data_IF_964882963240
#
_entry.id   IF_964882963240
#
_cell.length_a   1.000
_cell.length_b   1.000
_cell.length_c   1.000
_cell.angle_alpha   90.00
_cell.angle_beta   90.00
_cell.angle_gamma   90.00
#
_symmetry.space_group_name_H-M   'P 1'
#
loop_
_entity.id
_entity.type
_entity.pdbx_description
1 polymer ?
#
# COMPACT_ATOMS: atom_id res chain seq x y z
N UNK A 1 33.41 -34.25 11.40
CA UNK A 1 31.75 -34.50 11.63
C UNK A 1 31.83 -33.17 12.76
N UNK A 2 31.35 -32.42 12.07
CA UNK A 2 29.65 -31.99 12.03
C UNK A 2 29.27 -30.93 12.83
N UNK A 3 29.32 -30.18 13.19
CA UNK A 3 27.73 -28.99 13.65
C UNK A 3 28.13 -27.67 12.71
N UNK A 4 27.53 -27.49 11.92
CA UNK A 4 27.06 -26.34 11.02
C UNK A 4 25.58 -25.99 11.65
N UNK A 5 25.79 -25.79 13.02
CA UNK A 5 25.14 -25.36 13.90
C UNK A 5 25.10 -23.37 14.20
N UNK A 6 25.46 -22.77 12.96
CA UNK A 6 25.27 -21.06 12.84
C UNK A 6 24.09 -20.76 12.52
N UNK A 7 22.56 -21.25 13.03
CA UNK A 7 21.51 -20.71 13.17
C UNK A 7 21.54 -19.67 12.18
N UNK A 8 20.86 -19.77 10.86
CA UNK A 8 20.92 -18.32 10.25
C UNK A 8 19.62 -17.93 10.67
N UNK A 9 20.15 -16.62 11.74
CA UNK A 9 19.10 -15.70 12.51
C UNK A 9 18.53 -14.68 11.26
N UNK A 10 17.74 -14.90 11.01
CA UNK A 10 16.79 -14.31 10.20
C UNK A 10 16.71 -12.54 10.82
N UNK A 11 18.08 -11.95 10.23
CA UNK A 11 18.58 -10.26 10.90
C UNK A 11 17.39 -9.88 10.90
N UNK A 12 16.94 -8.71 12.02
CA UNK A 12 15.66 -8.32 12.05
C UNK A 12 15.81 -7.03 10.75
N UNK A 13 14.33 -6.99 10.52
CA UNK A 13 13.74 -5.79 9.83
C UNK A 13 14.40 -4.50 11.06
N UNK A 14 15.80 -3.74 10.86
CA UNK A 14 16.33 -3.27 11.27
C UNK A 14 16.01 -1.46 11.56
N UNK A 15 15.53 -1.25 9.99
CA UNK A 15 15.45 0.86 9.98
C UNK A 15 14.05 1.16 10.34
N UNK A 16 14.45 1.97 11.41
CA UNK A 16 13.37 2.99 11.62
C UNK A 16 12.16 3.45 9.95
N UNK A 17 11.02 2.87 10.20
CA UNK A 17 9.87 2.97 8.77
C UNK A 17 9.95 1.92 7.69
N UNK A 18 10.53 0.77 8.27
CA UNK A 18 10.43 -0.86 7.00
C UNK A 18 9.20 -1.16 7.52
N UNK A 19 9.27 -1.54 9.30
CA UNK A 19 7.94 -2.03 9.58
C UNK A 19 6.56 -1.30 9.38
N UNK A 20 6.57 -0.09 9.26
CA UNK A 20 5.36 0.87 8.81
C UNK A 20 5.36 0.66 7.53
N UNK A 21 6.38 0.50 6.70
CA UNK A 21 6.15 0.08 5.53
C UNK A 21 5.49 -1.13 4.98
N UNK A 22 5.81 -1.87 5.61
CA UNK A 22 5.30 -3.59 5.58
C UNK A 22 4.01 -3.63 5.88
N UNK A 23 3.42 -2.76 6.90
CA UNK A 23 1.93 -2.87 7.05
C UNK A 23 1.25 -1.94 5.95
N UNK A 24 1.84 -1.14 5.73
CA UNK A 24 1.23 0.01 4.79
C UNK A 24 0.94 -0.65 3.38
N UNK A 25 2.08 -1.91 2.87
CA UNK A 25 2.04 -3.05 1.87
C UNK A 25 0.57 -3.69 2.35
N UNK A 26 0.57 -4.33 3.44
CA UNK A 26 -0.54 -4.76 3.87
C UNK A 26 -1.90 -4.28 3.81
N UNK A 27 -1.91 -3.09 4.09
CA UNK A 27 -3.18 -2.55 3.71
C UNK A 27 -3.62 -1.94 2.73
N UNK A 28 -2.71 -1.81 1.58
CA UNK A 28 -3.05 -1.44 0.05
C UNK A 28 -3.41 -2.53 -0.56
N UNK A 29 -2.17 -3.36 -0.15
CA UNK A 29 -2.25 -5.12 -0.49
C UNK A 29 -3.80 -5.40 -0.63
N UNK A 30 -3.96 -5.60 0.59
CA UNK A 30 -5.60 -6.28 0.51
C UNK A 30 -6.64 -5.05 0.72
N UNK A 31 -6.94 -4.06 0.58
CA UNK A 31 -7.41 -2.96 0.26
C UNK A 31 -7.73 -3.30 -1.05
N UNK A 32 -7.06 -3.92 -2.32
CA UNK A 32 -6.95 -3.66 -3.69
C UNK A 32 -7.86 -4.67 -4.51
N UNK A 33 -7.84 -5.90 -3.50
CA UNK A 33 -8.69 -6.82 -3.56
C UNK A 33 -10.55 -6.51 -2.99
N UNK A 34 -10.56 -6.19 -1.72
CA UNK A 34 -11.88 -5.60 -1.32
C UNK A 34 -12.59 -4.61 -1.79
N UNK A 35 -13.68 -4.18 -1.88
CA UNK A 35 -14.76 -3.20 -2.64
C UNK A 35 -14.26 -2.16 -2.14
N UNK A 36 -14.17 -1.24 -3.66
CA UNK A 36 -13.77 0.19 -3.42
C UNK A 36 -15.10 1.05 -3.64
N UNK A 37 -16.22 0.56 -4.35
CA UNK A 37 -17.21 1.44 -4.25
C UNK A 37 -18.57 0.35 -4.33
N UNK A 38 -19.61 0.97 -3.02
CA UNK A 38 -20.59 0.41 -3.12
C UNK A 38 -21.55 0.98 -3.78
N UNK A 39 -22.59 0.65 -4.92
CA UNK A 39 -23.40 1.20 -5.50
C UNK A 39 -24.76 0.72 -4.78
N UNK A 40 -25.69 1.04 -4.91
CA UNK A 40 -27.19 0.91 -4.79
C UNK A 40 -27.19 -0.12 -3.56
N UNK A 41 -28.02 -0.99 -3.04
CA UNK A 41 -28.17 -2.42 -2.19
C UNK A 41 -28.01 -3.20 -2.95
N UNK A 42 -26.72 -3.83 -2.83
CA UNK A 42 -26.23 -4.97 -3.22
C UNK A 42 -25.12 -5.17 -4.43
N UNK A 43 -24.80 -3.89 -4.90
CA UNK A 43 -24.15 -4.08 -5.98
C UNK A 43 -23.03 -3.54 -5.59
N UNK A 44 -21.76 -4.55 -5.25
CA UNK A 44 -20.47 -3.60 -4.36
C UNK A 44 -19.57 -4.05 -6.23
N UNK A 45 -18.43 -2.93 -6.48
CA UNK A 45 -17.81 -3.30 -7.57
C UNK A 45 -16.10 -3.31 -6.30
N UNK A 46 -15.89 -4.36 -6.90
CA UNK A 46 -14.05 -4.58 -6.24
C UNK A 46 -13.17 -3.58 -6.95
N UNK A 47 -12.01 -3.43 -5.92
CA UNK A 47 -10.76 -2.54 -6.54
C UNK A 47 -10.42 -3.37 -7.74
N UNK A 48 -10.04 -4.57 -7.85
CA UNK A 48 -9.21 -5.33 -8.68
C UNK A 48 -10.16 -5.28 -10.06
N UNK A 49 -10.96 -4.74 -10.05
CA UNK A 49 -11.61 -4.49 -11.64
C UNK A 49 -10.99 -2.97 -12.48
N UNK A 50 -10.60 -2.42 -11.70
CA UNK A 50 -9.83 -1.02 -12.13
C UNK A 50 -8.92 -0.64 -11.44
N UNK A 51 -8.80 0.36 -10.94
CA UNK A 51 -7.72 1.17 -9.81
C UNK A 51 -7.21 0.16 -8.83
N UNK A 52 -7.79 -0.79 -8.49
CA UNK A 52 -7.01 -1.46 -7.33
C UNK A 52 -5.70 -2.51 -7.95
N UNK A 53 -5.85 -3.01 -9.00
CA UNK A 53 -4.85 -3.63 -9.50
C UNK A 53 -3.34 -3.08 -10.32
N UNK A 54 -3.43 -1.53 -10.24
CA UNK A 54 -2.52 -0.98 -10.11
C UNK A 54 -2.27 -0.55 -8.57
N UNK A 55 -2.71 -0.53 -8.06
CA UNK A 55 -2.55 -0.37 -6.73
C UNK A 55 -2.16 -1.24 -5.66
N UNK A 56 -2.46 -2.60 -6.41
CA UNK A 56 -1.62 -4.12 -6.13
C UNK A 56 -0.29 -3.93 -6.28
N UNK A 57 0.02 -3.77 -7.94
CA UNK A 57 1.18 -3.57 -8.26
C UNK A 57 2.21 -2.32 -8.01
N UNK A 58 1.68 -1.33 -7.07
CA UNK A 58 2.31 -0.78 -6.58
C UNK A 58 2.61 -1.20 -5.09
N UNK A 59 1.81 -1.80 -4.29
CA UNK A 59 2.11 -2.56 -3.00
C UNK A 59 3.28 -3.35 -2.94
N UNK A 60 3.41 -4.38 -4.94
CA UNK A 60 4.58 -5.27 -5.13
C UNK A 60 5.85 -4.70 -4.96
N UNK A 61 5.61 -3.40 -5.54
CA UNK A 61 6.87 -2.25 -5.58
C UNK A 61 6.87 -1.94 -3.98
N UNK A 62 6.31 -1.58 -3.11
CA UNK A 62 6.78 -1.06 -2.02
C UNK A 62 7.33 -1.89 -1.23
N UNK A 63 6.53 -3.54 -1.18
CA UNK A 63 7.09 -4.74 -0.29
C UNK A 63 8.75 -5.11 -0.92
N UNK A 64 9.11 -4.48 -2.25
CA UNK A 64 10.72 -5.07 -2.75
C UNK A 64 11.07 -3.09 -1.58
N UNK A 65 10.56 -2.39 -2.03
CA UNK A 65 11.13 -1.41 -0.87
C UNK A 65 11.31 -1.37 0.77
N UNK A 66 10.30 -2.63 0.86
CA UNK A 66 9.97 -2.71 2.71
C UNK A 66 11.27 -3.97 2.94
N UNK A 67 11.72 -4.73 1.47
CA UNK A 67 12.78 -5.69 2.03
C UNK A 67 14.36 -5.59 1.19
N UNK A 68 14.05 -4.13 0.41
CA UNK A 68 15.62 -3.79 0.21
C UNK A 68 16.35 -2.64 1.47
N UNK A 69 17.89 -2.80 2.20
CA UNK A 69 18.06 -1.75 2.78
C UNK A 69 18.81 -1.05 2.47
N UNK A 70 18.95 -0.40 1.31
CA UNK A 70 19.20 0.92 0.45
C UNK A 70 17.81 2.06 0.84
N UNK A 71 18.11 3.00 1.82
CA UNK A 71 17.23 4.09 2.48
C UNK A 71 16.73 4.49 1.07
N UNK A 72 17.61 4.67 0.34
CA UNK A 72 16.72 5.59 -0.80
C UNK A 72 16.21 5.30 -1.81
N UNK A 73 16.14 3.77 -2.09
CA UNK A 73 15.52 3.11 -2.80
C UNK A 73 14.27 2.85 -2.26
N UNK A 74 14.53 2.44 -0.87
CA UNK A 74 13.18 1.82 0.08
C UNK A 74 12.50 3.28 0.23
N UNK A 75 12.90 4.76 0.53
CA UNK A 75 12.25 5.97 0.58
C UNK A 75 11.44 5.94 -0.89
N UNK A 76 12.08 5.65 -2.10
CA UNK A 76 11.18 5.84 -3.22
C UNK A 76 10.57 5.06 -3.63
N UNK A 77 10.52 4.17 -3.29
CA UNK A 77 9.48 2.54 -3.71
C UNK A 77 8.25 2.54 -2.51
N UNK A 78 8.20 3.59 -1.64
CA UNK A 78 7.32 3.68 -0.53
C UNK A 78 6.37 5.36 -0.92
N UNK A 79 7.43 6.25 -1.74
CA UNK A 79 6.74 7.33 -2.19
C UNK A 79 5.45 6.74 -3.69
N UNK A 80 6.33 5.81 -4.53
CA UNK A 80 5.82 5.37 -5.78
C UNK A 80 4.25 4.85 -4.72
N UNK A 81 4.52 4.12 -3.66
CA UNK A 81 3.39 3.39 -3.44
C UNK A 81 2.26 4.33 -2.81
N UNK A 82 3.17 5.36 -1.76
CA UNK A 82 1.86 5.96 -1.58
C UNK A 82 0.99 7.23 -2.35
N UNK A 83 1.74 7.57 -3.53
CA UNK A 83 1.22 8.40 -4.41
C UNK A 83 0.17 7.50 -5.31
N UNK A 84 0.47 6.18 -5.51
CA UNK A 84 -0.61 5.64 -6.63
C UNK A 84 -1.38 5.22 -5.07
N UNK A 85 -1.64 5.16 -4.23
CA UNK A 85 -2.49 4.13 -2.92
C UNK A 85 -3.32 5.56 -2.81
N UNK A 86 -2.84 6.57 -2.75
CA UNK A 86 -3.51 7.81 -2.51
C UNK A 86 -4.36 8.60 -3.64
N UNK A 87 -3.50 9.28 -4.86
CA UNK A 87 -4.20 9.30 -6.45
C UNK A 87 -5.03 8.85 -6.49
N UNK A 88 -4.95 7.45 -7.49
CA UNK A 88 -5.51 6.06 -8.06
C UNK A 88 -7.41 6.22 -6.81
N UNK A 89 -7.61 6.01 -5.50
CA UNK A 89 -8.59 6.66 -5.36
C UNK A 89 -9.20 8.04 -5.08
N UNK A 90 -8.48 8.91 -4.82
CA UNK A 90 -8.75 10.10 -4.96
C UNK A 90 -9.38 10.24 -6.78
N UNK A 91 -8.75 10.49 -7.42
CA UNK A 91 -8.97 10.25 -8.66
C UNK A 91 -10.14 9.39 -9.10
N UNK A 92 -10.55 8.23 -8.83
CA UNK A 92 -12.31 7.24 -9.10
C UNK A 92 -12.85 8.15 -8.22
N UNK A 93 -12.65 8.86 -6.60
CA UNK A 93 -13.71 9.58 -6.31
C UNK A 93 -14.24 10.77 -6.91
N UNK A 94 -13.36 11.65 -7.31
CA UNK A 94 -13.87 12.83 -8.26
C UNK A 94 -14.28 12.15 -9.10
N UNK A 95 -13.84 11.17 -10.58
CA UNK A 95 -14.98 11.02 -11.46
C UNK A 95 -16.15 10.51 -10.88
N UNK A 96 -16.38 9.72 -9.77
CA UNK A 96 -17.96 9.24 -9.24
C UNK A 96 -18.41 10.46 -8.70
N UNK A 97 -17.71 11.84 -7.87
CA UNK A 97 -18.78 13.08 -7.72
C UNK A 97 -19.39 13.38 -9.39
N UNK A 98 -18.40 13.60 -10.21
CA UNK A 98 -18.87 13.71 -12.19
C UNK A 98 -20.04 13.23 -12.21
N UNK A 99 -20.67 12.11 -12.05
CA UNK A 99 -21.37 10.68 -12.34
C UNK A 99 -22.64 11.17 -11.52
N UNK A 100 -22.54 11.78 -10.31
CA UNK A 100 -24.10 11.89 -9.38
C UNK A 100 -23.80 11.31 -7.96
N UNK A 101 -25.70 10.76 -7.51
CA UNK A 101 -25.07 10.64 -6.00
C UNK A 101 -25.08 8.85 -6.27
N UNK A 102 -25.79 8.28 -5.16
CA UNK A 102 -25.85 6.84 -5.36
C UNK A 102 -24.90 5.62 -5.05
N UNK A 103 -23.77 6.11 -4.70
CA UNK A 103 -22.15 5.29 -4.22
C UNK A 103 -21.83 5.83 -2.79
N UNK A 104 -21.22 4.86 -2.18
CA UNK A 104 -20.44 4.96 -1.22
C UNK A 104 -19.51 4.35 -1.38
N UNK A 105 -18.17 5.22 -1.00
CA UNK A 105 -16.75 4.60 -0.58
C UNK A 105 -16.40 3.24 0.26
N UNK A 106 -16.73 2.23 -0.21
CA UNK A 106 -15.86 0.50 -0.06
C UNK A 106 -14.69 0.20 1.25
N UNK A 107 -15.02 -0.51 2.05
CA UNK A 107 -13.96 -0.84 2.64
C UNK A 107 -12.51 -0.75 2.03
N UNK A 108 -12.60 -1.14 0.87
CA UNK A 108 -11.47 -1.26 0.08
C UNK A 108 -10.54 -0.13 0.18
N UNK A 109 -11.74 0.91 -0.69
CA UNK A 109 -11.16 2.42 -0.57
C UNK A 109 -10.19 2.72 0.02
N UNK A 110 -10.94 2.51 1.54
CA UNK A 110 -10.95 3.37 2.76
C UNK A 110 -9.11 2.91 3.30
N UNK A 111 -9.16 1.84 2.67
CA UNK A 111 -7.61 0.76 3.25
C UNK A 111 -6.83 1.31 2.81
N UNK A 112 -6.71 1.40 1.40
CA UNK A 112 -5.81 1.76 0.21
C UNK A 112 -5.59 2.91 0.27
N UNK A 113 -6.64 3.80 0.64
CA UNK A 113 -6.17 5.35 0.79
C UNK A 113 -5.04 5.88 2.08
N UNK A 114 -5.82 4.70 3.45
CA UNK A 114 -4.98 5.11 4.26
C UNK A 114 -3.48 4.47 4.27
N UNK A 115 -3.60 3.07 3.91
CA UNK A 115 -2.40 2.69 3.78
C UNK A 115 -1.31 3.01 2.72
N UNK A 116 -1.82 4.23 1.83
CA UNK A 116 -1.13 4.86 1.23
C UNK A 116 -0.38 6.06 2.13
N UNK A 117 -1.28 6.38 2.95
CA UNK A 117 -1.05 8.08 3.90
C UNK A 117 0.14 7.30 5.17
N UNK A 118 0.42 6.00 4.78
CA UNK A 118 0.93 5.47 6.07
C UNK A 118 2.19 5.18 4.70
N UNK A 119 2.08 4.45 4.10
CA UNK A 119 3.65 4.28 3.29
C UNK A 119 4.29 5.93 2.82
N UNK A 120 3.38 6.77 2.62
CA UNK A 120 3.90 8.14 2.49
C UNK A 120 4.80 8.89 3.64
N UNK A 121 4.38 8.50 4.80
CA UNK A 121 4.73 8.67 5.88
C UNK A 121 6.14 7.54 6.68
N UNK A 122 6.21 6.71 5.83
CA UNK A 122 6.77 5.52 5.88
C UNK A 122 8.12 6.08 5.13
N UNK A 123 8.40 6.41 4.28
CA UNK A 123 8.75 7.02 3.02
C UNK A 123 9.54 8.16 3.11
N UNK A 124 9.05 9.00 4.15
CA UNK A 124 9.72 10.50 4.52
C UNK A 124 10.78 10.05 6.05
N UNK A 125 10.39 9.07 6.82
CA UNK A 125 10.92 8.59 7.82
C UNK A 125 12.11 7.99 7.72
N UNK A 126 12.19 7.28 6.18
CA UNK A 126 13.26 6.38 5.87
C UNK A 126 13.83 7.66 5.30
N UNK A 127 13.50 8.60 4.37
CA UNK A 127 14.64 9.70 3.83
C UNK A 127 14.97 10.74 4.76
N UNK A 128 14.73 10.77 5.84
CA UNK A 128 14.83 11.71 6.86
C UNK A 128 15.76 11.10 7.80
N UNK A 129 15.65 9.97 8.16
CA UNK A 129 16.04 9.53 9.28
C UNK A 129 18.08 9.42 8.96
N UNK A 130 19.25 10.10 9.90
CA UNK A 130 19.97 10.21 9.82
C UNK A 130 21.07 8.89 10.19
#
# INVERSE_FOLDING_TARGET
>A
MSSLAGARAGRPLGLPGQRTLLVAVGLVGLGSFLPWIQLAVGVSVTGMQGAGLWTFYAAVLGLAGALVRRRGAAAAQAAILGVAAVGLPAWQVARLLTLGGGWAPGVGLVLVAGGGIVALRAGWRLATAR
#
